data_IF_876654208098
#
_entry.id   IF_876654208098
#
_cell.length_a   1.000
_cell.length_b   1.000
_cell.length_c   1.000
_cell.angle_alpha   90.00
_cell.angle_beta   90.00
_cell.angle_gamma   90.00
#
_symmetry.space_group_name_H-M   'P 1'
#
loop_
_entity.id
_entity.type
_entity.pdbx_description
1 polymer ?
#
# COMPACT_ATOMS: atom_id res chain seq x y z
N UNK A 1 -1.29 -3.80 -8.81
CA UNK A 1 -0.98 -3.10 -8.18
C UNK A 1 -2.38 -2.57 -6.67
N UNK A 2 -1.92 -3.27 -5.69
CA UNK A 2 -3.08 -2.96 -4.21
C UNK A 2 -2.25 -1.28 -3.45
N UNK A 3 -3.66 -0.64 -3.16
CA UNK A 3 -3.39 0.64 -2.43
C UNK A 3 -4.13 0.25 -1.38
N UNK A 4 -3.22 0.12 -0.31
CA UNK A 4 -4.14 -0.22 1.01
C UNK A 4 -4.35 0.78 1.94
N UNK A 5 -5.25 1.41 2.96
CA UNK A 5 -5.28 1.66 4.07
C UNK A 5 -4.39 1.50 5.03
N UNK A 6 -3.64 1.72 5.99
CA UNK A 6 -2.49 1.43 6.89
C UNK A 6 -3.23 1.69 8.25
N UNK A 7 -3.04 1.14 9.12
CA UNK A 7 -4.22 1.53 10.98
C UNK A 7 -3.18 0.87 11.72
N UNK A 8 -2.35 -0.29 11.36
CA UNK A 8 -1.62 -1.18 12.00
C UNK A 8 -1.28 -2.03 11.52
N UNK A 9 -0.17 -3.15 12.33
CA UNK A 9 0.67 -3.67 11.47
C UNK A 9 -0.01 -4.71 11.35
N UNK A 10 -0.98 -5.29 12.22
CA UNK A 10 -1.98 -6.48 11.86
C UNK A 10 -2.82 -6.76 10.60
N UNK A 11 -2.71 -5.27 9.43
CA UNK A 11 -2.78 -5.07 7.79
C UNK A 11 -2.48 -6.09 7.42
N UNK A 12 -0.59 -6.24 7.70
CA UNK A 12 -0.18 -6.92 6.55
C UNK A 12 -0.45 -8.73 6.45
N UNK A 13 -0.42 -9.28 8.07
CA UNK A 13 -0.73 -10.90 7.66
C UNK A 13 -2.69 -10.91 7.24
N UNK A 14 -3.16 -9.86 7.71
CA UNK A 14 -4.55 -9.92 7.79
C UNK A 14 -5.05 -9.88 5.87
N UNK A 15 -4.14 -9.14 5.59
CA UNK A 15 -4.06 -8.86 3.84
C UNK A 15 -4.25 -10.11 3.35
N UNK A 16 -3.11 -10.52 3.85
CA UNK A 16 -2.45 -12.39 3.82
C UNK A 16 -3.09 -13.31 3.42
N UNK A 17 -4.30 -12.86 4.67
CA UNK A 17 -5.24 -13.71 4.99
C UNK A 17 -6.22 -14.01 3.99
N UNK A 18 -6.85 -12.66 3.65
CA UNK A 18 -7.87 -12.30 2.43
C UNK A 18 -7.22 -12.74 1.13
N UNK A 19 -6.03 -12.75 0.58
CA UNK A 19 -6.30 -12.61 -0.52
C UNK A 19 -5.51 -14.08 -1.13
N UNK A 20 -6.05 -14.46 -2.01
CA UNK A 20 -5.59 -16.10 -2.77
C UNK A 20 -4.44 -16.34 -3.18
N UNK A 21 -3.85 -15.04 -3.53
CA UNK A 21 -2.16 -15.09 -3.83
C UNK A 21 -1.47 -14.47 -2.84
N UNK A 22 -0.22 -14.80 -3.31
CA UNK A 22 0.84 -13.77 -2.33
C UNK A 22 0.95 -12.51 -2.57
N UNK A 23 1.37 -11.84 -1.57
CA UNK A 23 1.44 -10.36 -1.57
C UNK A 23 2.93 -10.16 -1.07
N UNK A 24 3.48 -8.49 -2.00
CA UNK A 24 4.35 -8.43 -1.76
C UNK A 24 3.72 -7.07 -0.87
N UNK A 25 4.83 -6.50 0.05
CA UNK A 25 4.94 -4.93 0.91
C UNK A 25 5.48 -4.48 0.54
N UNK A 26 5.54 -3.46 0.24
CA UNK A 26 6.28 -2.16 0.13
C UNK A 26 6.72 -2.01 1.66
N UNK A 27 7.93 -1.89 2.57
CA UNK A 27 7.78 -1.66 3.37
C UNK A 27 9.66 -0.73 3.39
N UNK A 28 9.33 0.04 5.09
CA UNK A 28 10.41 0.86 4.69
C UNK A 28 11.71 0.23 5.06
N UNK A 29 13.31 0.61 4.42
CA UNK A 29 14.28 0.16 4.50
C UNK A 29 14.75 -0.35 5.93
N UNK A 30 14.61 0.94 6.69
CA UNK A 30 15.21 0.86 8.10
C UNK A 30 14.50 -0.65 9.00
N UNK A 31 13.20 -1.13 8.51
CA UNK A 31 12.61 -2.68 8.97
C UNK A 31 13.68 -3.65 8.85
N UNK A 32 14.90 -3.51 7.59
CA UNK A 32 15.67 -4.46 7.12
C UNK A 32 16.95 -4.16 7.25
N UNK A 33 17.38 -3.15 8.51
CA UNK A 33 18.84 -3.15 9.23
C UNK A 33 18.98 -4.26 10.36
N UNK A 34 18.30 -4.35 10.94
CA UNK A 34 18.37 -5.36 11.77
C UNK A 34 17.35 -7.08 11.61
N UNK A 35 18.55 -8.02 12.16
CA UNK A 35 18.60 -9.23 11.63
C UNK A 35 17.36 -9.68 11.97
N UNK A 36 16.90 -9.25 12.82
CA UNK A 36 15.23 -10.08 13.38
C UNK A 36 13.98 -9.60 12.66
N UNK A 37 14.41 -7.96 12.43
CA UNK A 37 13.02 -7.44 11.84
C UNK A 37 13.09 -7.88 10.25
N UNK A 38 14.34 -7.92 9.83
CA UNK A 38 14.59 -8.26 8.51
C UNK A 38 14.42 -9.71 8.17
N UNK A 39 14.55 -10.75 9.00
CA UNK A 39 13.88 -11.93 8.35
C UNK A 39 12.00 -11.90 8.96
N UNK A 40 11.60 -11.38 9.62
CA UNK A 40 10.31 -11.64 9.64
C UNK A 40 9.40 -11.09 8.62
N UNK A 41 10.06 -9.37 8.30
CA UNK A 41 9.67 -8.52 7.58
C UNK A 41 9.70 -9.38 5.94
N UNK A 42 10.73 -10.19 6.00
CA UNK A 42 11.09 -10.76 4.72
C UNK A 42 9.91 -12.36 4.70
N UNK A 43 9.91 -12.56 5.55
CA UNK A 43 9.05 -13.43 5.75
C UNK A 43 7.61 -13.34 5.69
N UNK A 44 6.64 -11.75 5.93
CA UNK A 44 5.97 -11.71 5.35
C UNK A 44 5.84 -10.78 4.06
N UNK A 45 6.27 -11.97 3.35
CA UNK A 45 6.91 -10.51 1.56
C UNK A 45 7.28 -9.40 1.24
N UNK A 46 7.68 -8.58 2.55
CA UNK A 46 8.30 -7.38 2.37
C UNK A 46 9.93 -6.98 1.40
N UNK A 47 9.30 -6.02 0.45
CA UNK A 47 10.22 -5.25 -0.20
C UNK A 47 10.62 -4.18 0.07
N UNK A 48 11.86 -4.11 0.31
CA UNK A 48 12.69 -2.42 1.10
C UNK A 48 12.43 -1.19 0.03
N UNK A 49 12.26 -0.26 0.54
CA UNK A 49 11.89 0.97 -0.02
C UNK A 49 13.12 1.96 0.87
N UNK A 50 14.08 2.57 0.28
CA UNK A 50 15.08 3.45 0.89
C UNK A 50 14.37 4.65 0.22
N UNK A 51 13.38 5.59 1.07
CA UNK A 51 13.41 6.97 0.53
C UNK A 51 14.26 8.30 0.57
N UNK A 52 15.70 7.32 1.55
CA UNK A 52 16.52 8.91 1.73
C UNK A 52 17.27 8.64 1.08
N UNK A 53 17.59 7.46 0.34
CA UNK A 53 19.16 7.77 -0.19
C UNK A 53 18.98 7.64 -2.33
N UNK A 54 19.10 8.25 -2.95
CA UNK A 54 18.13 8.39 -4.28
C UNK A 54 19.01 7.32 -5.12
N UNK A 55 20.03 6.90 -4.77
CA UNK A 55 20.40 5.41 -5.87
C UNK A 55 19.74 4.38 -5.35
N UNK A 56 19.52 3.95 -4.25
CA UNK A 56 19.42 2.95 -3.26
C UNK A 56 17.60 2.79 -3.89
N UNK A 57 17.25 4.40 -3.86
CA UNK A 57 15.10 4.56 -4.09
C UNK A 57 15.29 3.71 -5.48
N UNK A 58 15.97 4.32 -6.74
CA UNK A 58 16.27 3.86 -7.93
C UNK A 58 15.76 2.26 -7.72
N UNK A 59 17.06 1.68 -7.04
CA UNK A 59 17.13 -0.05 -6.92
C UNK A 59 15.94 -0.54 -6.34
N UNK A 60 15.49 -0.15 -5.57
CA UNK A 60 14.38 -0.61 -4.99
C UNK A 60 12.56 -0.15 -5.69
N UNK A 61 13.08 0.77 -6.26
CA UNK A 61 11.63 0.85 -7.15
C UNK A 61 12.04 0.09 -8.83
N UNK A 62 12.97 -0.49 -9.30
CA UNK A 62 13.74 -1.26 -10.21
C UNK A 62 12.78 -2.52 -10.02
N UNK A 63 13.41 -3.44 -8.68
CA UNK A 63 13.16 -4.52 -8.26
C UNK A 63 11.52 -4.47 -8.36
N UNK A 64 10.97 -3.40 -7.25
CA UNK A 64 9.54 -3.48 -7.44
C UNK A 64 8.49 -3.75 -9.08
N UNK A 65 9.29 -2.81 -9.45
CA UNK A 65 8.56 -3.08 -11.15
C UNK A 65 8.91 -4.03 -11.45
N UNK A 66 10.08 -4.81 -11.43
CA UNK A 66 10.31 -6.13 -11.76
C UNK A 66 9.33 -7.95 -11.20
N UNK A 67 9.35 -7.08 -9.81
CA UNK A 67 8.16 -7.90 -9.41
C UNK A 67 6.90 -7.87 -10.32
N UNK A 68 6.32 -7.18 -10.58
CA UNK A 68 5.03 -6.15 -10.93
C UNK A 68 4.66 -7.29 -12.56
N UNK A 69 6.38 -6.97 -13.19
CA UNK A 69 6.35 -7.48 -14.57
C UNK A 69 6.11 -9.01 -14.49
N UNK A 70 7.11 -9.51 -13.59
CA UNK A 70 6.62 -11.09 -13.12
C UNK A 70 5.10 -11.57 -12.81
N UNK A 71 4.29 -10.71 -12.66
CA UNK A 71 2.88 -11.20 -12.50
C UNK A 71 2.58 -11.06 -10.56
N UNK A 72 3.56 -10.60 -10.41
CA UNK A 72 3.52 -10.44 -8.69
C UNK A 72 2.81 -9.43 -8.20
N UNK A 73 1.72 -9.79 -6.86
CA UNK A 73 0.81 -8.17 -6.34
C UNK A 73 1.83 -7.82 -5.13
N UNK A 74 1.63 -6.92 -5.64
CA UNK A 74 2.68 -5.67 -4.93
C UNK A 74 1.40 -4.58 -3.96
N UNK A 75 1.62 -4.83 -2.73
CA UNK A 75 0.86 -3.70 -1.82
C UNK A 75 1.30 -2.39 -1.06
N UNK A 76 1.28 -1.42 -1.88
CA UNK A 76 1.40 -0.04 -1.22
C UNK A 76 0.60 0.74 -0.14
N UNK A 77 0.95 1.33 0.94
CA UNK A 77 -0.04 1.87 2.40
C UNK A 77 0.55 3.37 1.58
N UNK A 78 0.02 4.09 0.87
CA UNK A 78 0.12 5.36 -0.02
C UNK A 78 0.28 6.15 1.44
N UNK A 79 -0.40 6.08 2.61
CA UNK A 79 0.12 6.99 3.95
C UNK A 79 1.48 7.25 4.42
N UNK A 80 1.98 5.88 4.13
CA UNK A 80 3.86 6.25 4.43
C UNK A 80 3.95 5.69 5.99
N UNK A 81 2.70 5.26 6.93
CA UNK A 81 2.57 5.35 8.57
C UNK A 81 1.32 5.14 8.57
N UNK A 82 0.95 4.73 10.10
CA UNK A 82 -0.12 4.60 10.45
C UNK A 82 -1.05 5.42 11.10
N UNK A 83 -2.06 5.43 10.42
CA UNK A 83 -3.31 6.29 10.72
C UNK A 83 -4.83 5.73 11.13
N UNK A 84 -5.04 5.77 12.66
CA UNK A 84 -6.01 4.48 12.81
C UNK A 84 -7.79 4.97 12.90
N UNK A 85 -8.12 5.80 12.93
CA UNK A 85 -9.48 6.50 12.54
C UNK A 85 -10.02 7.31 11.89
N UNK A 86 -8.84 8.05 10.77
CA UNK A 86 -8.73 9.08 9.75
C UNK A 86 -8.05 8.21 8.79
N UNK A 87 -8.20 9.32 7.55
CA UNK A 87 -7.36 8.91 6.62
C UNK A 87 -5.90 10.05 6.60
N UNK A 88 -5.49 9.11 6.19
CA UNK A 88 -3.77 10.47 6.85
C UNK A 88 -3.05 10.22 4.96
N UNK A 89 -2.46 12.26 4.58
CA UNK A 89 -2.19 12.41 3.54
C UNK A 89 -1.87 11.22 3.00
N UNK A 90 -1.90 10.62 1.73
CA UNK A 90 -1.46 10.09 0.73
C UNK A 90 0.19 11.03 0.31
N UNK A 91 0.92 10.03 -0.27
CA UNK A 91 2.38 10.21 -0.78
C UNK A 91 2.11 9.66 -2.40
N UNK A 92 2.38 10.08 -3.32
CA UNK A 92 2.19 10.27 -4.72
C UNK A 92 3.53 9.55 -5.29
N UNK A 93 5.10 9.69 -4.54
CA UNK A 93 6.54 9.51 -4.84
C UNK A 93 6.58 8.05 -5.65
N UNK A 94 5.67 6.32 -5.03
CA UNK A 94 5.94 5.20 -5.86
C UNK A 94 4.92 5.37 -6.72
N UNK A 95 3.34 5.71 -6.76
CA UNK A 95 2.72 5.68 -7.28
C UNK A 95 3.55 6.57 -8.69
N UNK A 96 4.23 7.78 -9.20
CA UNK A 96 4.52 8.17 -9.61
C UNK A 96 5.89 7.34 -10.71
N UNK A 97 6.80 7.18 -9.44
CA UNK A 97 8.17 6.05 -9.83
C UNK A 97 7.63 4.73 -10.63
N UNK A 98 6.52 3.85 -10.62
CA UNK A 98 6.02 3.18 -10.85
C UNK A 98 5.00 3.45 -12.42
N UNK A 99 4.18 4.06 -12.02
CA UNK A 99 3.50 4.75 -13.88
C UNK A 99 4.97 5.43 -14.43
N UNK A 100 5.47 5.66 -14.11
CA UNK A 100 6.82 5.90 -15.29
C UNK A 100 7.39 4.74 -15.98
N UNK A 101 7.25 3.64 -15.29
CA UNK A 101 7.99 2.74 -15.92
C UNK A 101 6.70 0.98 -16.23
N UNK A 102 5.79 1.29 -15.81
CA UNK A 102 4.14 0.22 -16.06
C UNK A 102 3.20 0.79 -15.95
N UNK A 103 2.47 0.93 -16.94
CA UNK A 103 1.44 0.66 -16.85
C UNK A 103 0.17 -0.16 -15.85
N UNK A 104 0.42 -0.21 -14.97
CA UNK A 104 -0.71 -1.46 -14.14
C UNK A 104 -1.84 -0.46 -13.58
N UNK A 105 -2.80 -1.56 -13.54
CA UNK A 105 -4.09 -0.72 -12.76
C UNK A 105 -3.85 -0.99 -11.08
N UNK A 106 -4.30 0.04 -10.54
CA UNK A 106 -4.46 0.24 -9.12
C UNK A 106 -5.69 -0.32 -8.68
N UNK A 107 -5.89 -1.27 -7.29
CA UNK A 107 -6.98 -1.26 -6.69
C UNK A 107 -6.90 -0.80 -5.30
N UNK A 108 -7.87 0.14 -4.79
CA UNK A 108 -8.03 0.50 -3.85
C UNK A 108 -8.38 -0.83 -2.85
N UNK A 109 -7.92 -0.57 -1.74
CA UNK A 109 -8.14 -1.65 -0.73
C UNK A 109 -8.52 -0.90 0.92
N UNK A 110 -9.75 -1.21 0.95
CA UNK A 110 -10.33 -0.65 2.77
C UNK A 110 -9.73 -1.99 3.90
N UNK A 111 -9.84 -1.27 4.91
CA UNK A 111 -9.79 -2.38 6.04
C UNK A 111 -10.48 -1.43 7.21
N UNK A 112 -11.64 -2.12 7.49
CA UNK A 112 -12.22 -1.41 8.93
C UNK A 112 -12.36 -2.36 9.57
N UNK A 113 -12.23 -1.85 10.75
CA UNK A 113 -11.98 -2.52 12.30
C UNK A 113 -13.52 -2.11 12.83
N UNK A 114 -14.07 -2.67 13.35
CA UNK A 114 -15.47 -2.86 14.03
C UNK A 114 -14.84 -3.21 15.35
N UNK A 115 -15.32 -2.22 16.32
CA UNK A 115 -15.04 -2.04 17.75
C UNK A 115 -16.02 -2.53 18.38
N UNK A 116 -16.57 -4.23 18.72
CA UNK A 116 -17.18 -4.76 19.37
C UNK A 116 -16.57 -5.10 20.86
N UNK A 117 -17.89 -4.89 21.72
CA UNK A 117 -17.15 -5.15 23.10
C UNK A 117 -16.77 -6.70 23.17
N UNK A 118 -17.39 -7.59 22.34
CA UNK A 118 -16.58 -9.15 22.50
C UNK A 118 -16.31 -9.48 21.74
N UNK A 119 -16.23 -9.42 20.25
CA UNK A 119 -15.46 -9.72 19.19
C UNK A 119 -14.69 -8.83 18.80
N UNK A 120 -13.96 -8.53 18.21
CA UNK A 120 -13.44 -7.61 17.69
C UNK A 120 -13.34 -8.40 15.94
N UNK A 121 -14.25 -7.69 14.93
CA UNK A 121 -14.04 -8.35 13.52
C UNK A 121 -13.49 -7.03 12.87
N UNK A 122 -12.48 -7.49 11.34
CA UNK A 122 -11.98 -6.81 10.35
C UNK A 122 -12.52 -7.47 9.03
N UNK A 123 -13.27 -5.91 8.44
CA UNK A 123 -13.31 -6.12 6.96
C UNK A 123 -12.04 -5.83 6.05
N UNK A 124 -11.75 -6.65 5.04
CA UNK A 124 -11.39 -5.97 4.37
C UNK A 124 -11.85 -5.89 2.99
N UNK A 125 -12.13 -4.72 2.06
CA UNK A 125 -12.83 -4.57 0.76
C UNK A 125 -12.05 -4.09 -0.24
N UNK A 126 -11.99 -5.16 -1.30
CA UNK A 126 -11.49 -4.63 -2.40
C UNK A 126 -11.97 -3.81 -3.40
N UNK A 127 -11.99 -2.20 -3.95
CA UNK A 127 -12.57 -1.62 -4.58
C UNK A 127 -12.84 -2.06 -6.19
N UNK A 128 -12.80 -1.26 -7.28
CA UNK A 128 -12.43 -1.67 -8.75
C UNK A 128 -10.93 -1.02 -9.10
N UNK A 129 -10.15 -2.22 -9.85
CA UNK A 129 -9.17 -1.64 -10.37
C UNK A 129 -9.29 0.13 -11.03
N UNK A 130 -8.35 0.65 -10.76
CA UNK A 130 -8.00 2.25 -11.47
C UNK A 130 -7.24 2.44 -12.02
N UNK A 131 -7.08 2.86 -13.05
CA UNK A 131 -6.26 3.15 -14.41
C UNK A 131 -6.06 4.75 -14.70
N UNK A 132 -4.72 4.90 -14.39
CA UNK A 132 -4.48 6.28 -14.57
C UNK A 132 -4.33 6.81 -15.83
N UNK A 133 -5.60 7.65 -16.41
CA UNK A 133 -5.75 8.23 -17.65
C UNK A 133 -4.35 9.11 -17.99
N UNK A 134 -3.99 9.57 -18.63
CA UNK A 134 -3.11 10.25 -19.37
C UNK A 134 -3.46 11.99 -18.88
N UNK A 135 -4.56 12.52 -19.18
CA UNK A 135 -4.87 13.97 -18.83
C UNK A 135 -5.09 13.90 -17.01
N UNK A 136 -4.76 12.92 -16.38
CA UNK A 136 -4.67 12.93 -14.87
C UNK A 136 -4.05 13.10 -14.12
N UNK A 137 -3.30 14.35 -13.65
CA UNK A 137 -2.27 14.66 -12.70
C UNK A 137 -1.98 13.49 -12.00
N UNK A 138 -0.88 12.75 -11.55
CA UNK A 138 -0.53 11.72 -10.55
C UNK A 138 -1.63 12.48 -8.99
N UNK A 139 -1.65 13.60 -8.94
CA UNK A 139 -1.82 13.75 -7.63
C UNK A 139 -3.40 14.06 -7.42
N UNK A 140 -3.85 14.30 -8.43
CA UNK A 140 -5.52 14.07 -9.02
C UNK A 140 -5.81 12.51 -8.92
N UNK A 141 -4.78 11.21 -8.87
CA UNK A 141 -5.00 10.02 -9.48
C UNK A 141 -5.00 10.07 -7.73
N UNK A 142 -3.89 10.19 -7.11
CA UNK A 142 -3.99 9.25 -5.54
C UNK A 142 -5.29 10.26 -5.04
N UNK A 143 -5.48 11.23 -5.38
CA UNK A 143 -6.56 11.51 -4.29
C UNK A 143 -7.75 11.00 -4.58
N UNK A 144 -8.28 10.72 -6.11
CA UNK A 144 -9.23 9.78 -6.53
C UNK A 144 -8.90 8.49 -5.70
N UNK A 145 -8.05 7.80 -5.55
CA UNK A 145 -7.77 6.16 -4.97
C UNK A 145 -7.63 6.55 -3.53
N UNK A 146 -7.51 7.75 -3.00
CA UNK A 146 -7.69 7.73 -1.32
C UNK A 146 -8.94 7.76 -0.34
N UNK A 147 -10.12 8.59 -1.48
CA UNK A 147 -11.34 9.23 -1.17
C UNK A 147 -11.91 7.73 -1.64
N UNK A 148 -11.67 6.40 -2.26
CA UNK A 148 -12.00 5.44 -2.76
C UNK A 148 -11.61 4.40 -1.27
N UNK A 149 -10.50 4.68 -0.90
CA UNK A 149 -9.81 3.95 0.38
C UNK A 149 -10.11 4.00 1.67
N UNK A 150 -10.25 5.39 1.71
CA UNK A 150 -11.78 5.75 2.82
C UNK A 150 -13.06 5.24 2.55
N UNK A 151 -13.80 5.55 1.69
CA UNK A 151 -15.03 4.84 1.30
C UNK A 151 -15.32 2.98 2.18
N UNK A 152 -14.24 2.29 1.52
CA UNK A 152 -13.82 1.37 1.48
C UNK A 152 -13.63 0.97 3.13
N UNK A 153 -12.58 1.69 3.80
CA UNK A 153 -12.62 1.37 5.07
C UNK A 153 -13.39 2.04 6.46
N UNK A 154 -14.50 2.76 5.47
CA UNK A 154 -15.94 3.61 6.38
C UNK A 154 -15.03 4.65 7.33
N UNK A 155 -14.38 5.50 6.94
CA UNK A 155 -13.40 6.84 7.55
C UNK A 155 -13.83 7.81 7.19
N UNK A 156 -13.75 9.17 7.54
CA UNK A 156 -13.66 10.16 7.13
C UNK A 156 -12.48 10.63 6.41
N UNK A 157 -12.15 11.20 5.24
CA UNK A 157 -11.63 12.24 4.43
C UNK A 157 -11.47 13.18 4.38
N UNK A 158 -10.87 14.20 4.71
CA UNK A 158 -10.78 15.62 4.43
C UNK A 158 -9.60 15.90 3.50
N UNK A 159 -9.97 16.67 2.47
CA UNK A 159 -8.66 17.23 1.34
C UNK A 159 -8.26 18.52 3.13
N UNK A 160 -6.84 18.27 3.17
CA UNK A 160 -5.98 19.27 3.15
C UNK A 160 -5.90 20.32 2.26
#
# INVERSE_FOLDING_TARGET
>A
MLLCKHRCWQDIPLLGLASPWPLYYVAKYELFIHPLSRWFVRGLGGVPLNRKRPLASRDSIRNIVRLIQNGERIVVFPEGTYYRNRMGPGHSGIIRAIQARSKVPFVPVGIHYYEGKIQKRVSIRFGQPLHMDPSTSIDGFLGRAMREIAELSALPFHRG
#
